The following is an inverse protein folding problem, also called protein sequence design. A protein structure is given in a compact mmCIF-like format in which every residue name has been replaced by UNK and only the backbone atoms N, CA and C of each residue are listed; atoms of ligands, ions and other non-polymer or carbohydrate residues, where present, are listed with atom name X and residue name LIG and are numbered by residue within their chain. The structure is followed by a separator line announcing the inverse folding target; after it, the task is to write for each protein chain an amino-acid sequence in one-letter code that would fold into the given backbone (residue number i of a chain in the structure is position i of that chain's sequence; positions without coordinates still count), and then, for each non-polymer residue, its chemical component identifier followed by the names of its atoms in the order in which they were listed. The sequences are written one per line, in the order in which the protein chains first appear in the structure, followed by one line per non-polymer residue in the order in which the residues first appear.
data_IF_853207304034
#
_entry.id   IF_853207304034
#
_cell.length_a   1.000
_cell.length_b   1.000
_cell.length_c   1.000
_cell.angle_alpha   90.00
_cell.angle_beta   90.00
_cell.angle_gamma   90.00
#
_symmetry.space_group_name_H-M   'P 1'
#
loop_
_entity.id
_entity.type
_entity.pdbx_description
1 polymer ?
#
# COMPACT_ATOMS: atom_id res chain seq x y z
N UNK A 1 25.17 -6.87 26.25
CA UNK A 1 24.29 -5.22 26.39
C UNK A 1 23.47 -4.59 26.10
N UNK A 2 22.81 -3.56 26.39
CA UNK A 2 21.21 -2.87 25.36
C UNK A 2 22.04 -2.25 24.11
N UNK A 3 22.15 -2.48 23.44
CA UNK A 3 22.41 -1.72 22.04
C UNK A 3 22.18 -0.07 21.84
N UNK A 4 23.05 0.59 21.83
CA UNK A 4 22.96 1.95 21.82
C UNK A 4 22.45 2.42 21.15
N UNK A 5 21.00 2.48 20.54
CA UNK A 5 20.55 3.65 19.95
C UNK A 5 20.83 4.67 19.50
N UNK A 6 22.41 4.43 18.46
CA UNK A 6 23.20 5.97 18.20
C UNK A 6 21.56 6.74 17.41
N UNK A 7 22.03 8.39 17.66
CA UNK A 7 21.67 8.74 16.72
C UNK A 7 21.55 8.34 15.50
N UNK A 8 20.60 8.69 14.71
CA UNK A 8 20.84 7.96 12.94
C UNK A 8 20.32 9.05 12.31
N UNK A 9 21.48 9.76 11.93
CA UNK A 9 22.03 10.86 10.68
C UNK A 9 21.28 9.91 9.49
N UNK A 10 20.07 10.50 8.66
CA UNK A 10 19.95 10.54 7.59
C UNK A 10 21.43 10.80 6.11
N UNK A 11 21.20 9.77 5.53
CA UNK A 11 22.21 10.18 4.60
C UNK A 11 21.43 10.57 3.17
N UNK A 12 20.99 12.15 3.01
CA UNK A 12 20.32 12.38 1.70
C UNK A 12 21.13 12.70 0.65
N UNK A 13 20.89 11.97 -0.61
CA UNK A 13 21.43 12.42 -1.98
C UNK A 13 20.35 12.90 -2.71
N UNK A 14 20.57 13.93 -3.66
CA UNK A 14 20.55 15.10 -4.53
C UNK A 14 21.26 14.90 -5.78
N UNK A 15 21.05 14.63 -6.51
CA UNK A 15 21.40 14.27 -8.11
C UNK A 15 22.54 13.74 -8.38
N UNK A 16 22.70 12.88 -7.42
CA UNK A 16 24.14 11.98 -7.56
C UNK A 16 24.98 11.96 -6.25
N UNK A 17 24.52 13.18 -5.80
CA UNK A 17 26.06 13.94 -4.77
C UNK A 17 25.02 14.08 -3.25
N UNK A 18 25.65 13.21 -2.47
CA UNK A 18 25.44 13.60 -1.66
C UNK A 18 25.69 15.19 -0.77
N UNK A 19 24.63 15.17 0.07
CA UNK A 19 24.65 16.38 0.71
C UNK A 19 25.56 16.32 2.10
N UNK A 20 26.29 17.46 2.13
CA UNK A 20 27.52 17.28 3.24
C UNK A 20 27.28 18.83 3.80
N UNK A 21 28.50 18.67 5.07
CA UNK A 21 28.92 19.99 5.24
C UNK A 21 27.50 21.12 5.72
N UNK A 22 26.95 22.36 5.65
CA UNK A 22 26.48 23.01 6.29
C UNK A 22 25.31 23.05 5.51
N UNK A 23 25.10 22.25 4.71
CA UNK A 23 24.03 21.67 3.88
C UNK A 23 23.41 20.27 4.76
N UNK A 24 24.13 19.96 4.85
CA UNK A 24 24.01 19.01 6.14
C UNK A 24 23.10 18.90 7.51
N UNK A 25 24.31 20.13 7.64
CA UNK A 25 23.64 20.69 9.31
C UNK A 25 22.39 21.28 9.37
N UNK A 26 21.98 21.64 8.21
CA UNK A 26 20.75 22.82 7.80
C UNK A 26 19.35 21.26 7.55
N UNK A 27 19.51 20.69 7.95
CA UNK A 27 18.31 19.42 7.70
C UNK A 27 17.89 19.71 9.06
N UNK A 28 16.95 19.74 8.98
CA UNK A 28 16.10 19.66 10.67
C UNK A 28 14.73 18.56 10.68
N UNK A 29 14.59 17.80 9.59
CA UNK A 29 13.42 16.87 9.49
C UNK A 29 13.52 15.88 8.41
N UNK A 30 13.24 14.62 8.45
CA UNK A 30 12.89 14.34 7.37
C UNK A 30 12.10 12.81 7.18
N UNK A 31 10.56 12.89 6.36
CA UNK A 31 9.84 12.06 6.57
C UNK A 31 9.36 11.25 5.07
N UNK A 32 9.79 10.13 5.75
CA UNK A 32 9.69 9.15 4.49
C UNK A 32 8.31 8.33 4.55
N UNK A 33 7.18 8.15 3.29
CA UNK A 33 6.18 7.52 3.88
C UNK A 33 6.25 6.38 2.73
N UNK A 34 6.30 5.12 3.36
CA UNK A 34 5.74 3.93 2.02
C UNK A 34 4.72 3.22 2.46
N UNK A 35 4.09 3.04 1.47
CA UNK A 35 2.80 2.37 1.40
C UNK A 35 2.17 0.97 0.05
N UNK A 36 2.01 0.40 0.53
CA UNK A 36 1.17 -0.27 -0.45
C UNK A 36 0.29 0.16 -1.30
N UNK A 37 -0.22 0.25 -2.42
CA UNK A 37 -1.21 0.90 -3.43
C UNK A 37 -0.95 2.67 -3.62
N UNK A 38 0.34 2.81 -3.08
CA UNK A 38 1.03 4.13 -3.30
C UNK A 38 1.93 4.68 -3.49
N UNK A 39 2.41 6.11 -3.82
CA UNK A 39 3.17 6.41 -4.47
C UNK A 39 4.02 6.91 -2.80
N UNK A 40 5.06 6.69 -3.10
CA UNK A 40 6.12 6.99 -1.82
C UNK A 40 6.72 7.97 -1.36
N UNK A 41 6.52 8.90 -0.53
CA UNK A 41 6.66 9.69 -0.58
C UNK A 41 7.95 10.70 0.32
N UNK A 42 8.95 11.53 -0.21
CA UNK A 42 9.86 11.59 0.79
C UNK A 42 9.86 13.49 0.96
N UNK A 43 9.43 13.75 2.41
CA UNK A 43 9.47 15.37 2.65
C UNK A 43 10.88 15.62 3.67
N UNK A 44 11.75 16.62 2.96
CA UNK A 44 12.53 17.22 3.89
C UNK A 44 12.62 18.30 4.14
N UNK A 45 13.53 19.16 5.42
CA UNK A 45 13.02 20.20 5.61
C UNK A 45 14.30 20.89 5.69
N UNK A 46 14.87 22.01 5.75
CA UNK A 46 15.92 22.21 5.77
C UNK A 46 15.83 24.04 6.05
N UNK A 47 16.92 24.21 7.40
CA UNK A 47 16.50 26.03 8.11
C UNK A 47 17.52 26.74 6.88
N UNK A 48 16.52 27.74 6.36
CA UNK A 48 17.22 28.29 5.16
C UNK A 48 17.12 29.84 5.45
N UNK A 49 17.55 30.30 6.55
CA UNK A 49 17.27 31.62 6.78
C UNK A 49 17.21 32.71 6.14
N UNK A 50 18.41 32.57 4.87
CA UNK A 50 18.65 33.77 3.70
C UNK A 50 18.05 33.02 2.64
N UNK A 51 17.70 32.01 2.66
CA UNK A 51 17.13 31.72 1.41
C UNK A 51 18.26 31.21 0.32
N UNK A 52 19.21 31.03 0.75
CA UNK A 52 20.93 30.32 0.02
C UNK A 52 20.52 29.02 -0.58
N UNK A 53 19.33 28.11 0.05
CA UNK A 53 19.30 26.87 0.03
C UNK A 53 18.01 27.17 -1.63
N UNK A 54 17.44 27.47 -0.95
CA UNK A 54 15.74 28.23 -2.53
C UNK A 54 17.23 28.29 -3.44
N UNK A 55 17.17 29.76 -3.78
CA UNK A 55 17.79 30.29 -4.84
C UNK A 55 19.08 29.69 -5.11
N UNK A 56 20.01 29.20 -4.80
CA UNK A 56 20.93 28.29 -4.93
C UNK A 56 20.46 26.51 -6.25
N UNK A 57 21.39 26.11 -6.70
CA UNK A 57 21.49 24.73 -7.44
C UNK A 57 21.14 23.88 -7.03
N UNK A 58 20.77 24.09 -5.48
CA UNK A 58 20.80 22.69 -4.34
C UNK A 58 19.48 21.49 -4.87
N UNK A 59 18.60 21.91 -5.14
CA UNK A 59 17.83 21.17 -5.58
C UNK A 59 16.40 21.92 -6.52
N UNK A 60 16.14 20.74 -7.57
CA UNK A 60 15.51 21.39 -8.45
C UNK A 60 14.29 20.70 -9.30
N UNK A 61 13.19 20.28 -9.65
CA UNK A 61 12.23 19.77 -9.88
C UNK A 61 13.08 18.84 -10.76
N UNK A 62 12.19 17.43 -10.48
CA UNK A 62 12.60 16.62 -11.55
C UNK A 62 14.00 15.87 -11.31
N UNK A 63 14.62 16.40 -10.74
CA UNK A 63 16.30 15.76 -10.39
C UNK A 63 16.18 14.33 -9.23
N UNK A 64 16.87 13.49 -9.30
CA UNK A 64 16.83 12.31 -8.45
C UNK A 64 16.89 12.77 -6.74
N UNK A 65 16.46 11.67 -5.77
CA UNK A 65 16.59 12.06 -4.76
C UNK A 65 16.15 10.48 -3.86
N UNK A 66 17.58 10.46 -3.07
CA UNK A 66 17.32 9.17 -2.54
C UNK A 66 17.54 10.01 -0.92
N UNK A 67 17.14 8.90 -0.03
CA UNK A 67 17.17 9.08 1.81
C UNK A 67 17.74 7.49 1.76
N UNK A 68 18.75 7.76 2.91
CA UNK A 68 19.25 6.33 3.25
C UNK A 68 19.31 6.68 5.07
N UNK A 69 19.15 5.52 5.59
CA UNK A 69 19.64 5.50 7.29
C UNK A 69 20.49 4.38 7.50
N UNK A 70 21.53 4.30 8.37
CA UNK A 70 21.75 3.37 8.88
C UNK A 70 21.14 2.58 9.58
N UNK A 71 21.21 1.11 9.66
CA UNK A 71 20.70 0.08 11.00
C UNK A 71 21.37 -0.50 11.98
N UNK A 72 21.12 -1.26 12.52
CA UNK A 72 21.69 -1.18 13.92
C UNK A 72 23.37 -1.62 13.52
N UNK A 73 23.54 -1.95 12.63
CA UNK A 73 25.43 -2.28 12.48
C UNK A 73 26.25 -1.03 11.44
N UNK A 74 25.24 0.16 11.23
CA UNK A 74 25.68 1.35 10.85
C UNK A 74 25.72 0.59 9.54
N UNK A 75 25.13 0.15 8.89
CA UNK A 75 25.14 0.21 7.38
C UNK A 75 23.70 0.26 6.85
N UNK A 76 23.80 1.86 5.67
CA UNK A 76 22.94 2.16 5.21
C UNK A 76 21.74 1.72 4.32
N UNK A 77 20.96 1.79 5.13
CA UNK A 77 19.64 0.88 4.50
C UNK A 77 18.83 2.27 3.54
N UNK A 78 18.53 2.53 1.85
CA UNK A 78 18.17 3.07 1.09
C UNK A 78 16.90 2.77 1.71
N UNK A 79 15.81 3.84 1.86
CA UNK A 79 14.72 4.23 2.61
C UNK A 79 13.70 4.56 1.28
N UNK A 80 14.12 5.64 0.36
CA UNK A 80 13.54 6.01 -0.60
C UNK A 80 14.37 6.13 -1.45
N UNK A 81 13.96 5.81 -3.07
CA UNK A 81 14.39 6.39 -4.35
C UNK A 81 13.41 7.29 -5.09
N UNK A 82 13.60 8.44 -5.60
CA UNK A 82 12.63 8.88 -6.14
C UNK A 82 12.94 10.03 -6.73
N UNK A 83 12.08 11.21 -7.66
CA UNK A 83 12.59 12.42 -7.92
C UNK A 83 11.91 13.59 -7.18
N UNK A 84 12.44 14.81 -7.04
CA UNK A 84 11.72 15.96 -6.45
C UNK A 84 10.61 16.37 -6.95
N UNK A 85 9.76 16.30 -6.57
CA UNK A 85 8.30 16.92 -7.60
C UNK A 85 8.14 17.96 -6.90
N UNK A 86 7.70 18.54 -5.95
CA UNK A 86 7.95 20.25 -4.84
C UNK A 86 9.12 21.07 -4.20
N UNK A 87 9.21 21.80 -4.87
CA UNK A 87 9.81 22.82 -3.72
C UNK A 87 8.83 24.36 -3.29
N UNK A 88 9.26 23.85 -1.70
CA UNK A 88 8.29 25.26 -1.16
C UNK A 88 9.18 25.60 -0.26
N UNK A 89 8.87 27.27 0.02
CA UNK A 89 9.45 28.04 1.40
C UNK A 89 8.29 28.15 2.16
N UNK A 90 8.90 27.74 3.03
CA UNK A 90 7.96 28.04 4.65
C UNK A 90 8.22 28.92 5.31
N UNK A 91 7.66 30.21 5.94
CA UNK A 91 8.09 31.24 6.63
C UNK A 91 7.18 31.57 7.70
N UNK A 92 7.83 30.77 9.00
CA UNK A 92 7.29 31.03 10.06
C UNK A 92 7.50 32.59 11.17
N UNK A 93 7.05 32.40 12.18
CA UNK A 93 6.83 33.70 13.08
C UNK A 93 8.83 33.68 13.65
N UNK A 94 8.95 34.31 14.32
CA UNK A 94 10.84 34.48 15.00
C UNK A 94 11.65 34.02 13.50
N UNK A 95 11.49 34.31 12.51
CA UNK A 95 12.65 34.47 11.38
C UNK A 95 12.58 32.76 11.10
N UNK A 96 12.24 32.23 11.18
CA UNK A 96 12.09 30.79 10.52
C UNK A 96 11.57 30.51 9.51
N UNK A 97 12.59 30.35 8.15
CA UNK A 97 12.79 30.27 6.79
C UNK A 97 13.32 28.75 6.58
N UNK A 98 12.45 27.85 6.21
CA UNK A 98 12.70 26.60 5.84
C UNK A 98 12.39 26.24 4.47
N UNK A 99 13.03 25.96 3.67
CA UNK A 99 13.18 25.13 2.37
C UNK A 99 12.48 24.02 2.57
N UNK A 100 11.74 23.76 1.99
CA UNK A 100 10.73 22.18 1.68
C UNK A 100 11.11 21.78 0.65
N UNK A 101 11.20 20.37 0.75
CA UNK A 101 11.52 19.60 -0.78
C UNK A 101 11.05 18.14 -0.49
N UNK A 102 9.88 17.99 -1.77
CA UNK A 102 8.59 16.86 -1.35
C UNK A 102 9.43 15.98 -3.08
N UNK A 103 9.54 14.97 -2.54
CA UNK A 103 9.80 14.07 -3.43
C UNK A 103 9.00 12.36 -3.70
N UNK A 104 8.92 11.82 -4.89
CA UNK A 104 7.58 10.75 -5.14
C UNK A 104 8.52 9.62 -5.67
N UNK A 105 8.16 8.48 -5.47
CA UNK A 105 8.79 7.35 -6.05
C UNK A 105 8.37 7.70 -7.47
N UNK A 106 8.96 6.29 -8.56
CA UNK A 106 8.37 6.17 -9.82
C UNK A 106 7.23 5.46 -10.21
N UNK A 107 6.13 5.61 -8.55
CA UNK A 107 4.51 5.07 -9.30
C UNK A 107 3.80 6.09 -8.85
N UNK A 108 4.30 7.40 -9.19
CA UNK A 108 3.68 8.98 -8.77
C UNK A 108 3.07 8.64 -10.50
N UNK A 109 3.64 8.42 -11.07
CA UNK A 109 3.05 8.70 -12.86
C UNK A 109 2.08 7.65 -13.00
N UNK A 110 2.07 6.77 -12.47
CA UNK A 110 0.59 5.10 -12.45
C UNK A 110 -0.33 6.62 -12.48
N UNK A 111 -0.50 7.33 -11.34
CA UNK A 111 -1.67 8.02 -11.16
C UNK A 111 -1.76 9.52 -12.47
N UNK A 112 -1.02 9.62 -12.79
CA UNK A 112 -1.10 10.69 -14.12
C UNK A 112 -1.63 10.07 -15.50
N UNK A 113 -2.97 10.93 -15.75
CA UNK A 113 -3.28 10.87 -17.13
C UNK A 113 -4.56 9.27 -16.81
N UNK A 114 -5.12 9.69 -17.92
CA UNK A 114 -6.37 8.69 -18.14
C UNK A 114 -6.04 8.00 -19.09
N UNK A 115 -5.62 6.83 -19.15
CA UNK A 115 -5.23 5.97 -20.06
C UNK A 115 -6.72 4.70 -20.97
N UNK A 116 -7.64 5.34 -21.31
CA UNK A 116 -8.41 3.69 -21.59
C UNK A 116 -7.79 3.11 -22.82
N UNK A 117 -8.02 1.94 -22.05
CA UNK A 117 -7.12 0.65 -23.03
C UNK A 117 -8.34 -0.99 -22.47
N UNK A 118 -8.75 -1.43 -23.78
CA UNK A 118 -9.28 -2.73 -23.62
C UNK A 118 -8.00 -3.75 -24.14
N UNK A 119 -8.48 -4.56 -22.90
CA UNK A 119 -7.13 -5.75 -22.87
C UNK A 119 -8.28 -6.79 -23.17
N UNK A 120 -7.84 -7.59 -23.86
CA UNK A 120 -8.46 -8.67 -24.54
C UNK A 120 -7.41 -10.18 -24.05
N UNK A 121 -8.05 -11.08 -23.91
CA UNK A 121 -8.03 -12.52 -23.56
C UNK A 121 -6.15 -12.73 -22.88
N UNK A 122 -5.84 -11.51 -21.79
CA UNK A 122 -5.06 -11.31 -20.94
C UNK A 122 -5.26 -11.79 -19.51
N UNK A 123 -4.32 -12.45 -19.20
CA UNK A 123 -4.00 -12.62 -17.46
C UNK A 123 -3.71 -11.56 -16.98
N UNK A 124 -3.73 -11.14 -15.51
CA UNK A 124 -3.50 -10.12 -14.58
C UNK A 124 -2.16 -9.92 -15.11
N UNK A 125 -1.16 -10.92 -14.95
CA UNK A 125 0.39 -10.55 -14.98
C UNK A 125 0.41 -9.93 -16.58
N UNK A 126 -0.26 -10.00 -17.70
CA UNK A 126 0.30 -9.63 -18.75
C UNK A 126 -0.25 -8.46 -19.00
N UNK A 127 -1.53 -8.05 -17.84
CA UNK A 127 -1.71 -6.49 -18.01
C UNK A 127 -1.05 -5.22 -17.37
N UNK A 128 -0.16 -5.96 -16.05
CA UNK A 128 0.60 -5.58 -14.95
C UNK A 128 2.26 -5.22 -15.57
N UNK A 129 2.05 -6.38 -16.87
CA UNK A 129 3.61 -6.11 -17.76
C UNK A 129 3.77 -5.32 -18.40
N UNK A 130 2.07 -4.89 -18.99
CA UNK A 130 2.04 -3.67 -20.17
C UNK A 130 2.10 -2.41 -19.58
N UNK A 131 1.08 -2.03 -18.39
CA UNK A 131 1.23 -1.40 -17.32
C UNK A 131 2.54 -0.78 -16.85
N UNK A 132 3.54 -2.11 -16.68
CA UNK A 132 4.67 -1.15 -15.88
C UNK A 132 5.45 -0.83 -17.02
N UNK A 133 5.47 -1.54 -18.51
CA UNK A 133 6.00 -1.30 -19.53
C UNK A 133 5.96 0.20 -20.13
N UNK A 134 4.82 0.38 -19.84
CA UNK A 134 4.16 2.15 -20.60
C UNK A 134 5.16 3.25 -19.93
N UNK A 135 5.35 2.70 -18.33
CA UNK A 135 5.73 3.54 -17.22
C UNK A 135 7.08 3.31 -17.15
N UNK A 136 7.80 2.94 -18.11
CA UNK A 136 9.42 2.31 -18.07
C UNK A 136 9.48 2.02 -16.48
N UNK A 137 8.75 0.78 -16.44
CA UNK A 137 8.74 0.08 -14.79
C UNK A 137 8.97 -1.28 -15.73
N UNK A 138 9.48 -2.47 -14.70
CA UNK A 138 10.23 -3.62 -14.75
C UNK A 138 8.57 -4.31 -13.99
N UNK A 139 8.28 -5.29 -14.24
CA UNK A 139 7.04 -5.72 -13.35
C UNK A 139 7.77 -7.39 -12.96
N UNK A 140 7.46 -7.22 -11.53
CA UNK A 140 7.65 -8.28 -11.01
C UNK A 140 6.54 -9.23 -10.46
N UNK A 141 6.21 -9.52 -10.50
CA UNK A 141 4.42 -10.61 -10.36
C UNK A 141 4.88 -12.18 -9.96
N UNK A 142 4.31 -13.10 -8.83
CA UNK A 142 3.73 -13.99 -8.53
C UNK A 142 2.74 -14.42 -8.51
N UNK A 143 1.74 -14.12 -9.55
CA UNK A 143 0.16 -13.95 -9.77
C UNK A 143 0.46 -14.08 -11.28
N UNK A 144 -0.09 -15.47 -11.70
CA UNK A 144 -0.38 -15.70 -13.15
C UNK A 144 -1.88 -15.05 -13.29
N UNK A 145 -2.66 -15.36 -12.45
CA UNK A 145 -4.07 -15.26 -12.92
C UNK A 145 -4.70 -15.88 -13.58
N UNK A 146 -6.36 -15.81 -13.66
CA UNK A 146 -6.97 -16.33 -14.95
C UNK A 146 -6.63 -15.65 -16.23
N UNK A 147 -6.89 -15.62 -17.63
CA UNK A 147 -7.20 -15.02 -18.37
C UNK A 147 -8.73 -14.46 -18.35
N UNK A 148 -8.95 -13.22 -18.70
CA UNK A 148 -9.92 -12.47 -18.93
C UNK A 148 -10.39 -12.22 -20.31
N UNK A 149 -11.58 -12.82 -20.92
CA UNK A 149 -11.94 -11.97 -21.71
C UNK A 149 -11.79 -10.67 -22.14
N UNK A 150 -11.60 -10.47 -21.15
CA UNK A 150 -11.78 -8.62 -21.59
C UNK A 150 -11.44 -7.96 -20.20
N UNK A 151 -10.76 -7.07 -19.75
CA UNK A 151 -10.58 -5.93 -19.18
C UNK A 151 -10.49 -4.50 -19.42
N UNK A 152 -11.30 -3.70 -19.39
CA UNK A 152 -11.28 -2.41 -19.69
C UNK A 152 -11.22 -1.47 -18.52
N UNK A 153 -9.91 -0.67 -19.03
CA UNK A 153 -9.39 0.00 -17.93
C UNK A 153 -9.57 1.50 -18.63
N UNK A 154 -10.72 2.30 -17.41
CA UNK A 154 -11.50 3.40 -17.88
C UNK A 154 -10.40 4.55 -17.24
N UNK A 155 -9.95 4.32 -15.94
CA UNK A 155 -9.20 5.66 -15.71
C UNK A 155 -7.83 5.15 -15.67
N UNK A 156 -6.65 5.63 -14.60
CA UNK A 156 -5.34 6.16 -14.43
C UNK A 156 -4.77 4.46 -14.40
N UNK A 157 -3.61 3.97 -15.09
CA UNK A 157 -3.02 2.83 -14.23
C UNK A 157 -2.87 2.43 -12.64
N UNK A 158 -3.32 3.33 -12.19
CA UNK A 158 -2.93 3.16 -10.66
C UNK A 158 -4.02 2.51 -10.70
N UNK A 159 -5.65 2.72 -11.01
CA UNK A 159 -6.69 2.58 -10.75
C UNK A 159 -6.70 0.91 -11.17
N UNK A 160 -6.60 0.78 -12.02
CA UNK A 160 -6.22 -0.67 -12.80
C UNK A 160 -5.57 -1.47 -12.14
N UNK A 161 -4.48 -0.88 -11.33
CA UNK A 161 -3.91 -1.89 -10.73
C UNK A 161 -4.69 -2.13 -9.68
N UNK A 162 -5.32 -1.52 -8.81
CA UNK A 162 -6.31 -1.49 -7.55
C UNK A 162 -7.19 -2.33 -8.36
N UNK A 163 -7.90 -2.07 -9.01
CA UNK A 163 -8.36 -2.93 -9.59
C UNK A 163 -8.25 -4.74 -10.13
N UNK A 164 -6.93 -4.93 -10.67
CA UNK A 164 -6.41 -5.56 -10.75
C UNK A 164 -6.18 -6.78 -9.65
N UNK A 165 -5.35 -5.67 -8.66
CA UNK A 165 -5.22 -6.56 -6.98
C UNK A 165 -6.17 -7.08 -6.61
N UNK A 166 -7.24 -5.71 -6.50
CA UNK A 166 -8.87 -6.51 -5.25
C UNK A 166 -8.76 -7.91 -6.45
N UNK A 167 -8.87 -8.34 -7.60
CA UNK A 167 -9.55 -9.30 -8.36
C UNK A 167 -8.70 -10.38 -7.65
N UNK A 168 -7.58 -10.47 -7.47
CA UNK A 168 -6.48 -11.48 -7.40
C UNK A 168 -5.92 -11.75 -6.01
N UNK A 169 -6.57 -10.76 -5.06
CA UNK A 169 -6.05 -11.03 -3.89
C UNK A 169 -4.64 -10.79 -3.34
N UNK A 170 -4.37 -9.27 -4.88
CA UNK A 170 -2.94 -9.13 -4.80
C UNK A 170 -2.92 -7.73 -3.99
N UNK A 171 -1.11 -7.49 -3.70
CA UNK A 171 -0.80 -6.13 -3.72
C UNK A 171 0.01 -5.42 -4.76
N UNK A 172 0.26 -4.25 -4.54
CA UNK A 172 1.49 -3.84 -5.66
C UNK A 172 1.83 -2.79 -4.83
N UNK A 173 3.28 -2.80 -5.31
CA UNK A 173 3.61 -1.64 -5.10
C UNK A 173 5.10 -1.16 -6.04
N UNK A 174 5.64 0.20 -6.26
CA UNK A 174 7.23 0.05 -6.75
C UNK A 174 8.12 0.33 -5.81
N UNK A 175 9.39 -0.41 -6.21
CA UNK A 175 10.34 -0.39 -5.56
C UNK A 175 11.82 0.04 -6.64
N UNK A 176 12.43 1.52 -6.42
CA UNK A 176 13.35 2.12 -7.50
C UNK A 176 12.37 1.87 -8.79
N UNK A 177 12.76 1.37 -9.80
CA UNK A 177 12.07 0.92 -10.95
C UNK A 177 11.27 -0.28 -11.22
N UNK A 178 11.25 -0.98 -10.24
CA UNK A 178 10.53 -2.18 -10.18
C UNK A 178 8.92 -2.22 -9.62
N UNK A 179 7.95 -2.71 -10.71
CA UNK A 179 6.44 -2.79 -10.16
C UNK A 179 6.40 -4.22 -10.01
N UNK A 180 6.12 -4.49 -8.53
CA UNK A 180 5.93 -5.74 -7.73
C UNK A 180 4.19 -5.76 -7.66
N UNK A 181 4.04 -7.23 -7.97
CA UNK A 181 2.60 -7.12 -7.49
C UNK A 181 2.37 -8.82 -7.39
N UNK A 182 2.15 -8.94 -6.13
CA UNK A 182 2.05 -10.01 -5.16
C UNK A 182 0.94 -10.23 -4.57
N UNK A 183 0.65 -11.69 -4.51
CA UNK A 183 -0.04 -12.04 -3.13
C UNK A 183 -0.06 -11.86 -2.18
N UNK A 184 0.07 -11.67 -1.11
CA UNK A 184 0.69 -11.23 0.36
C UNK A 184 1.24 -12.66 0.87
N UNK A 185 2.46 -12.31 0.86
CA UNK A 185 3.28 -13.86 1.43
C UNK A 185 3.91 -13.30 2.57
N UNK A 186 4.12 -14.21 3.67
CA UNK A 186 5.18 -13.73 4.99
C UNK A 186 6.52 -14.09 4.11
N UNK A 187 7.41 -12.97 4.43
CA UNK A 187 8.78 -12.72 4.47
C UNK A 187 9.85 -13.52 5.82
N UNK A 188 11.06 -13.81 5.40
CA UNK A 188 11.28 -13.54 6.20
C UNK A 188 11.62 -12.25 7.63
N UNK A 189 11.03 -12.71 9.29
CA UNK A 189 10.51 -11.05 9.60
C UNK A 189 11.81 -10.89 9.93
N UNK A 190 11.10 -9.13 10.20
CA UNK A 190 12.08 -8.10 11.52
C UNK A 190 11.39 -8.64 12.53
N UNK A 191 12.31 -8.98 13.59
CA UNK A 191 12.24 -9.17 15.17
C UNK A 191 11.53 -7.54 15.40
N UNK A 192 11.02 -7.60 16.39
CA UNK A 192 10.52 -6.30 17.21
C UNK A 192 9.87 -6.41 18.46
N UNK A 193 11.06 -6.37 19.62
CA UNK A 193 11.39 -7.03 21.06
C UNK A 193 10.39 -5.53 21.61
N UNK A 194 9.28 -5.56 22.61
CA UNK A 194 8.68 -4.55 23.23
C UNK A 194 9.91 -4.08 24.25
N UNK A 195 9.99 -2.70 24.17
CA UNK A 195 10.70 -2.27 25.44
C UNK A 195 12.40 -1.85 24.88
N UNK A 196 12.82 -2.32 23.95
CA UNK A 196 13.93 -2.58 23.17
C UNK A 196 13.80 -1.94 21.51
N UNK A 197 13.26 -2.43 20.94
CA UNK A 197 13.30 -2.00 19.31
C UNK A 197 11.70 -1.21 19.15
N UNK A 198 11.04 -2.02 20.04
CA UNK A 198 8.96 -1.69 20.04
C UNK A 198 8.96 -0.63 21.39
N UNK A 199 8.49 0.63 21.05
CA UNK A 199 8.11 1.37 21.78
C UNK A 199 6.41 1.55 22.21
N UNK A 200 5.76 1.43 20.85
CA UNK A 200 4.31 1.37 20.76
C UNK A 200 3.75 0.68 20.48
N UNK A 201 2.62 0.18 20.75
CA UNK A 201 1.91 -1.27 19.71
C UNK A 201 0.63 -1.35 20.47
N UNK A 202 -0.23 -1.31 19.19
CA UNK A 202 -1.71 -1.35 19.27
C UNK A 202 -1.96 -2.29 18.09
N UNK A 203 -2.83 -3.10 18.59
CA UNK A 203 -3.93 -4.17 17.75
C UNK A 203 -5.08 -3.49 17.73
N UNK A 204 -5.96 -4.08 17.25
CA UNK A 204 -7.23 -3.95 16.99
C UNK A 204 -7.96 -4.97 15.95
N UNK A 205 -8.70 -5.68 17.62
CA UNK A 205 -9.91 -6.94 16.31
C UNK A 205 -11.01 -6.29 16.52
N UNK A 206 -11.62 -6.14 15.19
CA UNK A 206 -13.20 -5.85 14.92
C UNK A 206 -13.80 -6.95 14.07
N UNK A 207 -14.82 -7.35 14.64
CA UNK A 207 -15.89 -8.48 13.85
C UNK A 207 -17.07 -7.16 13.62
N UNK A 208 -17.02 -6.39 13.25
CA UNK A 208 -17.86 -5.26 13.25
C UNK A 208 -18.28 -5.37 11.33
N UNK A 209 -17.49 -5.93 9.96
CA UNK A 209 -17.38 -5.67 9.14
C UNK A 209 -17.23 -7.22 8.92
N UNK A 210 -17.68 -7.80 9.58
CA UNK A 210 -17.77 -9.74 9.38
C UNK A 210 -18.56 -10.07 8.10
N UNK A 211 -18.37 -10.96 7.26
CA UNK A 211 -18.84 -11.41 6.24
C UNK A 211 -18.40 -12.81 6.36
N UNK A 212 -19.11 -13.49 6.05
CA UNK A 212 -18.89 -15.00 6.48
C UNK A 212 -18.58 -16.17 5.17
N UNK A 213 -19.90 -15.32 4.06
CA UNK A 213 -20.31 -15.96 2.51
C UNK A 213 -19.95 -14.87 1.89
N UNK A 214 -19.41 -14.11 1.15
CA UNK A 214 -18.90 -14.00 -0.65
C UNK A 214 -19.90 -14.89 -1.47
N UNK A 215 -20.70 -14.03 -2.29
CA UNK A 215 -21.09 -14.62 -3.23
C UNK A 215 -21.21 -13.48 -4.62
N UNK A 216 -20.18 -14.32 -5.78
CA UNK A 216 -20.14 -12.90 -6.79
C UNK A 216 -20.99 -13.71 -7.94
N UNK A 217 -22.07 -12.99 -8.69
CA UNK A 217 -22.68 -13.40 -10.08
C UNK A 217 -22.63 -12.60 -10.75
N UNK A 218 -22.16 -13.05 -11.96
CA UNK A 218 -21.93 -12.46 -13.37
C UNK A 218 -22.97 -13.62 -14.52
N UNK A 219 -22.71 -13.19 -15.73
CA UNK A 219 -23.65 -13.17 -16.69
C UNK A 219 -22.53 -14.06 -17.76
N UNK A 220 -22.52 -15.26 -18.50
CA UNK A 220 -21.64 -15.58 -19.33
C UNK A 220 -22.68 -15.19 -20.79
N UNK A 221 -22.23 -14.24 -21.71
CA UNK A 221 -22.83 -13.95 -22.82
C UNK A 221 -22.81 -15.01 -23.97
N UNK A 222 -21.87 -15.77 -24.26
CA UNK A 222 -21.05 -16.75 -25.08
C UNK A 222 -22.47 -18.14 -24.99
N UNK A 223 -22.74 -18.27 -23.80
CA UNK A 223 -23.30 -19.43 -23.26
C UNK A 223 -24.46 -19.06 -22.76
N UNK A 224 -25.19 -17.49 -22.80
CA UNK A 224 -26.34 -17.26 -22.45
C UNK A 224 -26.89 -17.94 -20.53
N UNK A 225 -25.68 -17.78 -20.17
CA UNK A 225 -25.95 -18.31 -18.52
C UNK A 225 -26.07 -17.33 -17.39
N UNK A 226 -26.11 -17.13 -16.34
CA UNK A 226 -25.93 -16.92 -14.86
C UNK A 226 -24.05 -17.58 -14.94
N UNK A 227 -23.31 -17.21 -14.15
CA UNK A 227 -22.43 -17.39 -13.34
C UNK A 227 -22.62 -16.94 -12.05
N UNK A 228 -21.82 -17.53 -11.34
CA UNK A 228 -21.72 -17.72 -9.63
C UNK A 228 -20.55 -18.53 -9.16
N UNK A 229 -20.34 -17.25 -8.23
CA UNK A 229 -19.00 -17.87 -7.80
C UNK A 229 -18.93 -17.97 -6.03
N UNK A 230 -18.54 -18.96 -5.08
CA UNK A 230 -19.08 -18.61 -4.00
C UNK A 230 -17.76 -18.71 -3.24
N UNK A 231 -17.50 -18.13 -1.79
CA UNK A 231 -16.31 -18.02 -0.93
C UNK A 231 -17.08 -17.83 0.35
N UNK A 232 -16.20 -19.28 1.30
CA UNK A 232 -17.17 -18.89 2.59
C UNK A 232 -15.82 -19.01 3.48
N UNK A 233 -15.69 -18.29 4.49
CA UNK A 233 -14.47 -17.89 5.08
C UNK A 233 -14.20 -18.80 6.07
N UNK A 234 -12.52 -19.03 5.78
CA UNK A 234 -12.38 -20.34 6.38
C UNK A 234 -11.26 -19.87 7.61
N UNK A 235 -11.69 -20.68 8.80
CA UNK A 235 -11.64 -20.72 10.05
C UNK A 235 -9.77 -20.86 10.19
N UNK A 236 -9.33 -21.28 9.00
CA UNK A 236 -7.46 -21.22 8.70
C UNK A 236 -6.71 -19.99 8.24
N UNK A 237 -7.57 -18.91 7.61
CA UNK A 237 -7.14 -17.87 7.38
C UNK A 237 -6.22 -17.20 8.69
N UNK A 238 -6.87 -17.04 9.90
CA UNK A 238 -6.37 -16.43 10.63
C UNK A 238 -5.47 -16.86 11.58
N UNK A 239 -4.88 -18.26 11.38
CA UNK A 239 -3.58 -18.34 12.40
C UNK A 239 -2.53 -18.48 11.52
N UNK A 240 -2.05 -18.26 10.62
CA UNK A 240 -0.43 -17.82 10.22
C UNK A 240 -0.18 -16.41 9.91
N UNK A 241 -1.11 -15.34 10.28
CA UNK A 241 -0.53 -14.01 9.74
C UNK A 241 -1.91 -13.55 10.94
N UNK A 242 -1.22 -12.97 12.42
CA UNK A 242 -1.66 -11.92 13.11
C UNK A 242 -1.46 -12.69 14.12
N UNK A 243 -1.95 -12.17 15.21
CA UNK A 243 -1.88 -12.32 16.73
C UNK A 243 -2.90 -13.53 16.96
N UNK A 244 -2.03 -14.24 17.86
CA UNK A 244 -2.31 -15.39 18.77
C UNK A 244 -3.86 -15.44 19.08
N UNK A 245 -4.21 -14.10 18.92
CA UNK A 245 -6.05 -14.16 20.08
C UNK A 245 -6.85 -14.59 19.90
N UNK A 246 -6.38 -15.84 20.67
CA UNK A 246 -7.57 -16.69 21.08
C UNK A 246 -8.81 -15.96 21.15
N UNK A 247 -9.91 -15.86 20.09
CA UNK A 247 -11.10 -15.51 20.65
C UNK A 247 -12.01 -16.66 21.23
N UNK A 248 -11.93 -16.38 23.15
CA UNK A 248 -12.52 -17.04 23.94
C UNK A 248 -14.14 -17.81 22.99
N UNK A 249 -14.13 -18.84 22.93
CA UNK A 249 -15.38 -19.46 22.26
C UNK A 249 -16.66 -18.82 22.54
N UNK A 250 -17.10 -18.22 23.75
CA UNK A 250 -18.00 -17.61 23.51
C UNK A 250 -17.89 -16.33 22.79
N UNK A 251 -17.45 -15.35 22.42
CA UNK A 251 -16.66 -14.42 21.32
C UNK A 251 -17.07 -15.03 20.00
N UNK A 252 -16.17 -16.39 19.68
CA UNK A 252 -16.67 -17.09 18.30
C UNK A 252 -18.09 -17.42 18.26
N UNK A 253 -19.20 -17.76 19.21
CA UNK A 253 -19.99 -18.63 18.91
C UNK A 253 -21.23 -17.11 19.10
N UNK A 254 -20.77 -16.52 19.74
CA UNK A 254 -21.57 -14.82 19.41
C UNK A 254 -21.65 -14.21 17.78
N UNK A 255 -20.04 -14.57 17.41
CA UNK A 255 -20.63 -14.08 15.97
C UNK A 255 -20.38 -15.06 15.22
N UNK A 256 -20.57 -16.50 15.46
CA UNK A 256 -21.45 -17.20 14.54
C UNK A 256 -23.21 -17.10 14.03
N UNK A 257 -23.33 -16.69 15.40
CA UNK A 257 -24.95 -16.27 15.26
C UNK A 257 -25.26 -14.92 14.22
N UNK A 258 -24.52 -14.19 13.81
CA UNK A 258 -24.53 -12.74 13.11
C UNK A 258 -24.11 -13.70 11.96
N UNK A 259 -24.54 -14.41 11.11
CA UNK A 259 -24.21 -14.72 9.72
C UNK A 259 -24.57 -13.87 8.41
N UNK A 260 -23.67 -13.01 8.27
CA UNK A 260 -23.90 -12.15 7.23
C UNK A 260 -23.13 -12.60 6.08
N UNK A 261 -23.86 -12.15 4.61
CA UNK A 261 -23.57 -12.66 3.37
C UNK A 261 -23.63 -11.80 2.61
N UNK A 262 -21.93 -11.73 2.02
CA UNK A 262 -22.37 -10.40 0.66
C UNK A 262 -22.45 -11.09 -0.54
N UNK A 263 -23.05 -10.20 -0.88
CA UNK A 263 -23.34 -11.02 -2.80
C UNK A 263 -23.02 -9.35 -3.48
N UNK A 264 -22.45 -9.56 -4.79
CA UNK A 264 -21.60 -8.73 -5.24
C UNK A 264 -21.99 -8.89 -6.88
N UNK A 265 -22.56 -8.20 -7.66
CA UNK A 265 -23.05 -8.57 -9.43
C UNK A 265 -22.52 -6.83 -9.96
N UNK A 266 -21.63 -6.00 -9.61
CA UNK A 266 -21.18 -5.11 -9.92
C UNK A 266 -20.01 -5.15 -10.86
N UNK A 267 -19.35 -6.33 -10.69
CA UNK A 267 -17.95 -6.51 -11.24
C UNK A 267 -18.47 -7.79 -12.61
N UNK A 268 -18.15 -7.07 -13.70
CA UNK A 268 -18.38 -8.37 -15.01
C UNK A 268 -17.14 -9.10 -14.90
N UNK A 269 -18.14 -10.80 -14.76
CA UNK A 269 -17.28 -12.01 -14.67
C UNK A 269 -18.10 -12.81 -15.27
N UNK A 270 -17.42 -13.73 -16.53
CA UNK A 270 -17.74 -14.47 -17.65
C UNK A 270 -17.83 -15.79 -17.65
N UNK A 271 -16.68 -16.61 -16.36
CA UNK A 271 -16.66 -17.63 -16.20
C UNK A 271 -16.93 -17.89 -15.00
N UNK A 272 -17.19 -19.44 -14.15
CA UNK A 272 -17.52 -19.57 -12.97
C UNK A 272 -16.02 -19.30 -11.81
N UNK A 273 -15.36 -20.14 -12.69
CA UNK A 273 -13.57 -19.77 -12.13
C UNK A 273 -13.37 -18.80 -11.52
N UNK A 274 -13.74 -17.29 -12.20
CA UNK A 274 -13.31 -15.94 -12.38
C UNK A 274 -14.05 -15.85 -11.29
N UNK A 275 -15.53 -15.89 -11.51
CA UNK A 275 -16.13 -15.24 -10.12
C UNK A 275 -16.22 -16.13 -8.82
N UNK A 276 -15.71 -17.13 -8.79
CA UNK A 276 -14.94 -18.02 -7.73
C UNK A 276 -13.89 -17.85 -7.27
N UNK A 277 -12.80 -16.97 -8.15
CA UNK A 277 -11.45 -16.58 -7.43
C UNK A 277 -11.81 -15.36 -7.44
N UNK A 278 -12.36 -14.34 -7.46
CA UNK A 278 -12.80 -13.24 -7.19
C UNK A 278 -13.82 -13.17 -5.87
N UNK A 279 -14.51 -13.95 -5.34
CA UNK A 279 -14.94 -14.29 -4.29
C UNK A 279 -14.05 -15.15 -3.29
N UNK A 280 -13.14 -15.70 -3.77
CA UNK A 280 -11.83 -16.13 -2.38
C UNK A 280 -11.59 -14.62 -2.44
N UNK A 281 -10.83 -13.72 -3.31
CA UNK A 281 -10.01 -12.82 -3.15
C UNK A 281 -10.59 -11.74 -2.25
N UNK A 282 -11.91 -11.44 -2.55
CA UNK A 282 -12.66 -10.50 -1.67
C UNK A 282 -13.15 -11.04 -0.22
N UNK A 283 -13.29 -12.33 0.12
CA UNK A 283 -13.59 -12.90 1.35
C UNK A 283 -12.19 -12.44 2.01
N UNK A 284 -11.21 -13.10 1.06
CA UNK A 284 -9.36 -12.70 2.36
C UNK A 284 -9.75 -11.46 2.63
N UNK A 285 -9.78 -10.55 1.65
CA UNK A 285 -10.28 -9.25 1.78
C UNK A 285 -10.45 -8.60 3.51
N UNK A 286 -11.69 -9.06 2.98
CA UNK A 286 -12.71 -8.85 3.81
C UNK A 286 -11.58 -9.32 5.64
N UNK A 287 -11.29 -10.16 5.54
CA UNK A 287 -11.30 -11.23 6.53
C UNK A 287 -9.36 -10.60 7.08
N UNK A 288 -8.72 -10.07 6.36
CA UNK A 288 -7.78 -9.28 6.48
C UNK A 288 -7.70 -7.82 7.34
N UNK A 289 -9.14 -7.30 6.88
CA UNK A 289 -9.30 -5.66 7.82
C UNK A 289 -10.10 -5.93 9.17
N UNK A 290 -10.22 -7.47 9.05
CA UNK A 290 -10.76 -7.58 11.27
C UNK A 290 -9.59 -6.92 11.70
N UNK A 291 -8.33 -7.01 11.74
CA UNK A 291 -7.04 -7.04 12.74
C UNK A 291 -6.41 -5.92 11.92
N UNK A 292 -5.88 -4.96 12.94
CA UNK A 292 -5.48 -3.73 12.14
C UNK A 292 -4.35 -3.79 13.44
N UNK A 293 -3.32 -3.83 13.22
CA UNK A 293 -1.78 -3.06 14.22
C UNK A 293 -1.27 -1.99 13.26
N UNK A 294 -0.75 -1.31 14.55
CA UNK A 294 0.14 0.01 14.38
C UNK A 294 0.94 -0.22 16.00
N UNK A 295 1.98 0.49 15.32
CA UNK A 295 3.20 0.82 16.44
C UNK A 295 4.42 1.62 15.91
N UNK A 296 5.40 1.84 16.91
CA UNK A 296 6.25 2.75 16.94
C UNK A 296 7.68 2.19 17.09
N UNK A 297 8.61 1.72 16.04
CA UNK A 297 9.98 1.26 16.56
C UNK A 297 11.25 2.34 16.36
N UNK A 298 12.45 2.24 16.85
CA UNK A 298 13.41 2.86 16.79
C UNK A 298 14.90 2.02 16.09
N UNK A 299 15.29 3.23 15.79
CA UNK A 299 16.11 2.55 14.80
C UNK A 299 15.74 1.00 13.68
N UNK A 300 14.68 1.16 12.67
CA UNK A 300 14.22 -0.07 12.42
C UNK A 300 14.11 0.46 10.89
N UNK A 301 15.22 0.66 10.27
CA UNK A 301 15.18 1.90 8.41
C UNK A 301 14.58 0.50 7.38
N UNK A 302 15.08 -1.04 7.61
CA UNK A 302 14.43 -2.09 7.19
C UNK A 302 12.72 -2.49 6.95
N UNK A 303 12.07 -1.40 7.92
CA UNK A 303 10.91 -2.00 7.60
C UNK A 303 10.12 -1.25 6.54
N UNK A 304 9.66 -1.92 5.95
CA UNK A 304 9.07 -1.32 4.67
C UNK A 304 7.47 -2.02 3.59
N UNK A 305 7.21 -1.10 3.07
CA UNK A 305 5.85 -1.60 2.64
C UNK A 305 5.72 -3.32 2.29
N UNK A 306 5.09 -4.32 2.59
CA UNK A 306 5.26 -5.79 1.85
C UNK A 306 6.34 -6.05 3.31
N UNK A 307 6.82 -5.69 3.63
CA UNK A 307 8.00 -6.68 4.87
C UNK A 307 7.32 -7.09 6.16
N UNK A 308 7.42 -8.12 6.59
CA UNK A 308 6.78 -8.90 7.43
C UNK A 308 7.50 -8.61 8.47
N UNK A 309 7.03 -8.44 9.96
CA UNK A 309 7.45 -7.97 10.87
C UNK A 309 6.98 -9.20 12.25
N UNK A 310 8.09 -9.33 12.97
CA UNK A 310 7.35 -10.23 14.50
C UNK A 310 7.26 -9.60 15.37
N UNK A 311 6.21 -9.47 16.64
CA UNK A 311 6.53 -8.34 17.55
C UNK A 311 6.80 -9.50 18.83
N UNK A 312 7.67 -9.46 19.54
CA UNK A 312 8.16 -10.38 20.76
C UNK A 312 8.05 -9.42 22.02
N UNK A 313 7.12 -10.26 23.12
CA UNK A 313 7.93 -9.86 24.70
C UNK A 313 6.70 -8.86 24.23
N UNK A 314 5.34 -9.34 23.96
CA UNK A 314 4.41 -7.81 24.06
C UNK A 314 3.40 -8.71 25.01
N UNK A 315 3.46 -10.10 25.24
CA UNK A 315 2.32 -10.86 26.36
C UNK A 315 2.20 -11.96 25.20
N UNK A 316 1.53 -12.68 25.21
CA UNK A 316 1.12 -14.33 24.63
C UNK A 316 -0.07 -13.92 23.69
N UNK A 317 -0.94 -12.63 23.96
CA UNK A 317 -2.18 -12.25 22.71
C UNK A 317 -1.61 -11.63 22.03
N UNK A 318 -0.70 -10.38 22.33
CA UNK A 318 -0.46 -9.54 21.01
C UNK A 318 0.91 -10.13 20.62
N UNK A 319 1.73 -10.99 20.92
CA UNK A 319 3.02 -11.37 20.20
C UNK A 319 2.52 -11.95 18.81
N UNK A 320 3.06 -11.73 17.92
CA UNK A 320 2.67 -12.41 16.28
C UNK A 320 3.84 -11.67 15.20
N UNK A 321 3.11 -12.40 13.77
CA UNK A 321 4.00 -11.89 12.90
C UNK A 321 2.77 -11.40 11.50
N UNK A 322 3.13 -10.16 11.07
CA UNK A 322 2.11 -9.38 10.64
C UNK A 322 3.16 -8.95 9.33
N UNK A 323 2.02 -9.04 8.33
CA UNK A 323 2.89 -7.61 7.03
C UNK A 323 2.06 -6.19 7.20
N UNK A 324 3.49 -5.39 6.75
CA UNK A 324 3.37 -4.05 6.72
C UNK A 324 2.56 -3.46 5.42
N UNK A 325 1.65 -2.82 5.72
CA UNK A 325 1.01 -1.96 4.58
C UNK A 325 1.77 -0.53 4.09
N UNK A 326 1.95 0.07 5.70
CA UNK A 326 2.89 1.49 5.87
C UNK A 326 3.42 1.66 6.44
N UNK A 327 4.85 1.91 6.35
CA UNK A 327 5.69 2.83 7.09
C UNK A 327 5.62 4.12 7.07
N UNK A 328 6.13 4.92 8.56
CA UNK A 328 6.66 6.17 7.89
C UNK A 328 8.13 5.99 9.04
N UNK A 329 8.75 6.69 8.00
CA UNK A 329 10.27 7.00 8.70
C UNK A 329 10.72 8.43 9.17
N UNK A 330 10.70 8.62 10.49
CA UNK A 330 10.54 10.31 10.46
C UNK A 330 12.02 10.12 11.39
N UNK A 331 12.86 11.58 10.79
CA UNK A 331 13.94 12.14 11.66
C UNK A 331 13.95 13.12 11.56
N UNK A 332 14.19 13.93 12.75
CA UNK A 332 13.82 15.22 13.32
C UNK A 332 15.55 15.10 14.08
N UNK A 333 16.48 16.19 14.06
CA UNK A 333 17.21 16.76 15.07
C UNK A 333 17.19 16.39 16.41
N UNK A 334 18.03 15.69 16.96
CA UNK A 334 18.70 15.27 18.24
C UNK A 334 17.52 13.97 18.95
N UNK A 335 16.85 13.23 17.81
CA UNK A 335 15.98 12.35 17.94
C UNK A 335 16.42 10.92 16.94
N UNK A 336 16.09 10.42 17.58
CA UNK A 336 16.58 8.21 17.30
C UNK A 336 15.58 8.33 15.46
N UNK A 337 15.62 7.61 14.58
CA UNK A 337 14.81 7.39 13.69
C UNK A 337 13.93 7.18 14.46
N UNK A 338 12.87 7.39 14.14
CA UNK A 338 11.35 6.90 14.39
C UNK A 338 10.51 6.04 13.68
N UNK A 339 10.07 4.65 13.01
CA UNK A 339 9.46 3.93 12.24
C UNK A 339 8.13 3.26 13.00
N UNK A 340 7.02 4.03 12.13
CA UNK A 340 5.90 4.40 12.85
C UNK A 340 5.46 3.31 11.71
N UNK A 341 4.84 2.09 11.70
CA UNK A 341 4.19 0.94 10.90
C UNK A 341 2.56 0.52 11.07
N UNK A 342 1.86 0.92 10.03
CA UNK A 342 1.01 0.07 10.38
C UNK A 342 0.86 -1.02 9.03
N UNK A 343 -0.16 -2.22 9.91
CA UNK A 343 -0.34 -3.51 9.58
C UNK A 343 -2.26 -4.55 9.28
N UNK A 344 -2.40 -5.24 8.59
CA UNK A 344 -3.62 -5.53 8.29
C UNK A 344 -4.16 -4.96 7.08
N UNK A 345 -5.78 -4.84 6.63
CA UNK A 345 -5.77 -4.35 5.44
C UNK A 345 -5.95 -2.47 5.29
N UNK A 346 -5.45 -2.43 4.34
CA UNK A 346 -5.76 -0.79 3.81
C UNK A 346 -6.95 -0.50 3.90
N UNK A 347 -7.37 0.64 4.57
CA UNK A 347 -8.73 1.67 4.67
C UNK A 347 -9.66 0.83 5.60
N UNK A 348 -10.40 0.82 5.84
CA UNK A 348 -11.32 0.89 6.38
C UNK A 348 -12.12 -0.01 7.43
N UNK A 349 -11.63 -0.14 8.92
CA UNK A 349 -12.18 -0.96 9.83
C UNK A 349 -13.25 0.11 10.54
N UNK A 350 -12.89 1.75 10.47
CA UNK A 350 -13.43 2.64 11.21
C UNK A 350 -15.05 3.35 10.69
N UNK A 351 -15.55 3.51 11.28
CA UNK A 351 -17.12 4.20 10.90
C UNK A 351 -16.98 5.33 9.79
N UNK A 352 -15.65 6.46 10.07
CA UNK A 352 -14.98 7.23 8.78
C UNK A 352 -15.04 6.33 7.56
N UNK A 353 -14.28 5.30 7.76
CA UNK A 353 -13.69 5.00 6.40
C UNK A 353 -15.13 4.40 5.50
N UNK A 354 -15.95 3.48 6.18
CA UNK A 354 -17.65 3.14 5.72
C UNK A 354 -17.94 4.55 4.99
N UNK A 355 -18.46 5.71 5.79
CA UNK A 355 -18.60 6.89 5.46
C UNK A 355 -18.19 7.17 3.90
N UNK A 356 -16.40 7.28 4.19
CA UNK A 356 -15.49 7.82 2.72
C UNK A 356 -16.05 6.54 1.63
N UNK A 357 -15.56 5.62 2.04
CA UNK A 357 -15.89 4.43 1.21
C UNK A 357 -17.14 4.29 0.75
N UNK A 358 -18.78 4.66 0.83
CA UNK A 358 -19.93 4.97 0.43
C UNK A 358 -19.98 6.45 -0.29
N UNK A 359 -19.40 6.95 0.29
CA UNK A 359 -19.18 8.36 -0.80
C UNK A 359 -18.27 8.41 -1.83
N UNK A 360 -17.13 7.63 -2.10
CA UNK A 360 -16.60 7.08 -3.14
C UNK A 360 -17.01 5.68 -4.17
N UNK A 361 -18.19 5.23 -3.45
CA UNK A 361 -18.71 4.07 -4.36
C UNK A 361 -19.97 4.74 -5.25
N UNK A 362 -20.56 6.29 -4.47
CA UNK A 362 -21.63 7.05 -4.87
C UNK A 362 -21.05 7.51 -5.98
N UNK A 363 -19.84 8.05 -6.20
CA UNK A 363 -18.95 8.74 -7.54
C UNK A 363 -18.59 7.50 -8.56
N UNK A 364 -18.74 6.10 -8.06
CA UNK A 364 -18.26 5.22 -8.90
C UNK A 364 -19.84 4.60 -9.97
N UNK A 365 -21.01 5.04 -9.02
CA UNK A 365 -22.27 4.50 -9.41
C UNK A 365 -23.12 5.48 -10.43
N UNK A 366 -22.34 6.31 -10.98
CA UNK A 366 -22.74 7.24 -12.01
C UNK A 366 -22.32 6.33 -13.22
N UNK A 367 -22.91 5.79 -13.51
CA UNK A 367 -23.06 5.14 -14.94
C UNK A 367 -24.20 5.74 -15.48
N UNK A 368 -23.81 6.47 -16.46
CA UNK A 368 -24.60 7.14 -17.38
C UNK A 368 -25.23 6.59 -18.61
N UNK A 369 -26.26 6.16 -18.94
CA UNK A 369 -26.88 5.62 -19.79
C UNK A 369 -26.00 6.40 -21.19
N UNK A 370 -25.52 6.09 -22.19
CA UNK A 370 -25.64 6.86 -23.03
C UNK A 370 -25.94 6.60 -24.14
N UNK A 371 -26.73 7.22 -25.16
CA UNK A 371 -27.52 7.02 -26.31
C UNK A 371 -26.42 6.98 -27.04
N UNK A 372 -26.36 5.48 -27.90
CA UNK A 372 -25.09 5.33 -29.24
C UNK A 372 -26.04 5.02 -30.43
N UNK A 373 -25.16 5.55 -31.42
CA UNK A 373 -25.67 4.75 -32.79
C UNK A 373 -24.96 3.64 -33.38
N UNK A 374 -25.71 2.52 -33.54
CA UNK A 374 -25.00 1.44 -34.27
C UNK A 374 -24.47 1.87 -35.29
N UNK A 375 -23.12 1.87 -35.53
CA UNK A 375 -22.47 1.99 -36.73
C UNK A 375 -22.10 0.87 -37.32
N UNK A 376 -22.50 -0.17 -37.10
CA UNK A 376 -21.62 -1.88 -37.91
C UNK A 376 -22.46 -2.87 -36.49
N UNK A 377 -23.29 -4.05 -37.97
CA UNK A 377 -23.95 -4.83 -37.23
C UNK A 377 -23.38 -6.34 -37.13
N UNK A 378 -21.75 -6.27 -37.74
CA UNK A 378 -21.42 -7.21 -38.06
C UNK A 378 -20.12 -7.12 -37.12
N UNK A 379 -20.31 -7.92 -35.72
CA UNK A 379 -19.47 -8.07 -34.49
C UNK A 379 -18.62 -9.32 -35.19
N UNK A 380 -16.60 -8.71 -35.48
CA UNK A 380 -16.11 -9.82 -35.90
C UNK A 380 -15.43 -10.76 -34.86
N UNK A 381 -16.49 -11.04 -33.64
CA UNK A 381 -15.91 -12.35 -32.61
C UNK A 381 -17.11 -12.61 -33.09
#
# INVERSE_FOLDING_TARGET
MPESVGISVPKVTINGTVVSGIKADALLDVRVVLETAAAAAATLRFHDPYFELLEGSFAKIGVKLQVAFPDATGTDVIVFKGKIAAIAAEQGAADRHELVITGYDASQQLSHGLTPTTYTEMTAADIVGKIAKRNSLTAKTSITGKKMTYFLQLDSDHAALDELARRNGAEWWVDDATLHFTKRTLKAPIKLKWGTTLQRFSARFSGAARVDDVTVRGWDPATQKAVTGKATRSAVTSTKVGLKLKMTDTRATQAKTLKASSTVTDMPVGAADEAKALAEAMQADLAAGELRVQGEAIGQPKIAAGSTIQIEGAGTQLSGTFVVNRVEHIFGVGRPLLSRFEGGRHGGSELADHIVSAQRGSVRNRRQFAIGTVTNVKDPD
#
